data_IF_934183234815
#
_entry.id   IF_934183234815
#
_cell.length_a   1.000
_cell.length_b   1.000
_cell.length_c   1.000
_cell.angle_alpha   90.00
_cell.angle_beta   90.00
_cell.angle_gamma   90.00
#
_symmetry.space_group_name_H-M   'P 1'
#
loop_
_entity.id
_entity.type
_entity.pdbx_description
1 polymer ?
#
# COMPACT_ATOMS: atom_id res chain seq x y z
N UNK A 1 30.22 11.85 7.04
CA UNK A 1 29.69 12.98 5.89
C UNK A 1 28.56 13.44 6.37
N UNK A 2 28.13 14.82 6.75
CA UNK A 2 27.12 15.34 7.05
C UNK A 2 26.49 16.21 5.93
N UNK A 3 25.54 15.69 5.27
CA UNK A 3 24.95 16.88 4.09
C UNK A 3 24.03 17.61 4.42
N UNK A 4 24.24 18.56 3.84
CA UNK A 4 23.44 20.19 4.35
C UNK A 4 21.98 19.51 3.56
N UNK A 5 21.57 20.07 4.52
CA UNK A 5 19.37 19.46 4.00
C UNK A 5 19.69 20.56 3.03
N UNK A 6 18.61 19.96 1.75
CA UNK A 6 17.89 21.18 1.20
C UNK A 6 16.64 21.27 1.27
N UNK A 7 15.80 22.70 0.51
CA UNK A 7 14.92 23.39 1.24
C UNK A 7 13.39 22.61 1.10
N UNK A 8 13.91 21.41 -0.51
CA UNK A 8 12.46 20.83 -0.21
C UNK A 8 12.78 19.43 0.57
N UNK A 9 13.82 19.11 0.81
CA UNK A 9 13.74 17.86 2.54
C UNK A 9 13.33 18.43 3.45
N UNK A 10 13.66 19.64 3.91
CA UNK A 10 13.15 20.35 5.15
C UNK A 10 11.63 20.44 5.19
N UNK A 11 11.21 20.52 3.82
CA UNK A 11 9.51 20.90 3.68
C UNK A 11 9.05 19.58 4.04
N UNK A 12 9.07 18.40 3.31
CA UNK A 12 9.18 17.20 3.29
C UNK A 12 9.07 16.72 4.85
N UNK A 13 10.47 16.73 5.63
CA UNK A 13 10.88 16.64 7.01
C UNK A 13 9.46 17.25 7.98
N UNK A 14 8.99 18.05 7.51
CA UNK A 14 8.21 19.06 8.38
C UNK A 14 6.95 18.48 8.29
N UNK A 15 6.33 18.23 7.08
CA UNK A 15 5.31 17.04 6.72
C UNK A 15 4.97 15.73 7.58
N UNK A 16 6.50 15.47 7.33
CA UNK A 16 6.62 14.15 8.07
C UNK A 16 6.10 13.82 9.52
N UNK A 17 6.72 15.00 10.20
CA UNK A 17 7.06 15.03 11.66
C UNK A 17 5.02 15.38 12.22
N UNK A 18 4.53 16.14 11.18
CA UNK A 18 2.79 16.62 11.71
C UNK A 18 2.23 15.45 11.49
N UNK A 19 2.73 14.78 10.28
CA UNK A 19 1.79 13.72 9.74
C UNK A 19 2.29 12.16 10.53
N UNK A 20 3.39 12.28 11.47
CA UNK A 20 3.49 11.07 12.36
C UNK A 20 2.85 10.00 12.94
N UNK A 21 1.49 10.75 13.65
CA UNK A 21 0.81 10.10 14.19
C UNK A 21 -0.26 8.88 13.64
N UNK A 22 -0.50 9.78 11.52
CA UNK A 22 -1.59 9.65 11.17
C UNK A 22 -0.60 8.39 10.09
N UNK A 23 0.41 8.57 10.14
CA UNK A 23 1.19 7.40 8.98
C UNK A 23 1.22 5.91 10.31
N UNK A 24 1.80 6.30 11.55
CA UNK A 24 1.85 5.05 12.69
C UNK A 24 0.44 4.29 12.51
N UNK A 25 -0.58 5.66 12.82
CA UNK A 25 -2.03 4.63 12.20
C UNK A 25 -2.36 3.77 11.19
N UNK A 26 -2.32 3.92 10.32
CA UNK A 26 -1.94 3.69 8.72
C UNK A 26 -0.96 2.48 9.11
N UNK A 27 -0.10 2.59 9.21
CA UNK A 27 0.92 1.14 9.28
C UNK A 27 0.33 -0.03 10.14
N UNK A 28 -0.15 0.46 11.76
CA UNK A 28 -1.24 -0.41 12.39
C UNK A 28 -2.36 -0.65 11.91
N UNK A 29 -2.70 -0.28 10.85
CA UNK A 29 -4.15 -0.28 10.41
C UNK A 29 -4.03 -2.05 8.97
N UNK A 30 -2.97 -1.49 8.53
CA UNK A 30 -1.84 -2.26 7.33
C UNK A 30 -1.63 -3.54 7.88
N UNK A 31 -1.76 -3.57 9.42
CA UNK A 31 -1.14 -5.05 10.24
C UNK A 31 0.38 -5.06 10.42
N UNK A 32 0.76 -3.90 10.47
CA UNK A 32 2.34 -3.28 11.13
C UNK A 32 2.28 -3.91 13.00
N UNK A 33 0.82 -3.89 13.28
CA UNK A 33 1.01 -3.95 14.90
C UNK A 33 1.94 -3.36 15.54
N UNK A 34 2.93 -3.88 16.52
CA UNK A 34 3.52 -3.50 17.35
C UNK A 34 5.55 -2.74 16.33
N UNK A 35 5.41 -3.34 15.33
CA UNK A 35 6.39 -2.87 14.60
C UNK A 35 6.03 -1.66 13.54
N UNK A 36 4.94 -1.03 13.82
CA UNK A 36 4.28 0.35 13.18
C UNK A 36 5.64 1.55 13.50
N UNK A 37 6.38 1.36 14.67
CA UNK A 37 7.14 2.69 14.67
C UNK A 37 8.20 2.37 13.76
N UNK A 38 8.90 1.22 13.67
CA UNK A 38 10.02 0.77 13.21
C UNK A 38 9.95 0.69 11.52
N UNK A 39 8.32 0.90 10.85
CA UNK A 39 8.04 0.98 9.38
C UNK A 39 7.96 2.13 9.56
N UNK A 40 7.52 3.21 10.57
CA UNK A 40 7.73 4.97 10.23
C UNK A 40 9.54 5.09 10.35
N UNK A 41 9.95 4.36 10.83
CA UNK A 41 11.56 4.53 11.06
C UNK A 41 11.87 4.60 9.48
N UNK A 42 12.05 3.14 9.08
CA UNK A 42 12.29 3.12 7.88
C UNK A 42 11.95 4.28 7.00
N UNK A 43 10.93 4.46 7.29
CA UNK A 43 10.26 5.60 6.24
C UNK A 43 10.91 7.23 6.09
N UNK A 44 11.06 7.23 7.55
CA UNK A 44 12.29 8.66 7.51
C UNK A 44 13.17 8.64 7.65
N UNK A 45 14.52 7.47 7.34
CA UNK A 45 15.75 7.03 6.88
C UNK A 45 15.29 7.44 5.30
N UNK A 46 15.00 6.55 4.83
CA UNK A 46 14.59 6.74 3.38
C UNK A 46 14.13 8.49 2.81
N UNK A 47 13.10 8.81 3.56
CA UNK A 47 13.01 10.18 3.21
C UNK A 47 13.96 11.15 3.13
N UNK A 48 14.89 10.76 4.05
CA UNK A 48 15.91 12.14 4.47
C UNK A 48 17.25 11.57 3.03
N UNK A 49 17.29 10.83 2.39
CA UNK A 49 17.97 10.24 1.33
C UNK A 49 16.99 10.71 -0.32
N UNK A 50 15.86 11.36 -0.24
CA UNK A 50 14.98 11.70 -1.47
C UNK A 50 15.50 13.11 -1.51
N UNK A 51 15.80 13.20 -2.89
CA UNK A 51 16.33 14.66 -3.36
C UNK A 51 14.92 14.96 -4.36
N UNK A 52 14.32 14.23 -4.69
CA UNK A 52 13.26 14.29 -6.12
C UNK A 52 12.19 15.12 -5.26
N UNK A 53 11.62 16.34 -6.23
CA UNK A 53 10.89 17.07 -6.12
C UNK A 53 9.48 16.46 -6.04
N UNK A 54 8.69 16.63 -5.36
CA UNK A 54 7.60 15.74 -4.60
C UNK A 54 6.25 16.97 -4.78
N UNK A 55 5.40 16.46 -5.54
CA UNK A 55 4.23 17.49 -5.99
C UNK A 55 3.02 17.25 -4.55
N UNK A 56 3.13 15.77 -3.73
CA UNK A 56 1.98 16.13 -2.93
C UNK A 56 2.69 14.83 -1.87
N UNK A 57 3.54 15.70 -0.95
CA UNK A 57 4.33 15.24 0.19
C UNK A 57 3.07 14.50 1.14
N UNK A 58 2.17 14.58 1.34
CA UNK A 58 1.28 13.54 2.06
C UNK A 58 1.10 12.53 1.48
N UNK A 59 0.29 12.36 -0.42
CA UNK A 59 0.22 11.25 -0.90
C UNK A 59 1.57 10.76 -0.80
N UNK A 60 3.16 11.19 -1.18
CA UNK A 60 3.99 10.30 -1.24
C UNK A 60 4.19 9.93 -0.03
N UNK A 61 4.34 10.38 1.69
CA UNK A 61 4.33 9.75 2.58
C UNK A 61 3.66 8.40 3.38
N UNK A 62 2.10 8.58 2.75
CA UNK A 62 1.37 7.46 2.58
C UNK A 62 1.64 6.24 1.27
N UNK A 63 2.24 6.33 0.92
CA UNK A 63 2.37 5.63 -0.16
C UNK A 63 4.11 5.21 0.36
N UNK A 64 4.92 5.47 0.62
CA UNK A 64 6.21 5.29 1.18
C UNK A 64 6.00 4.70 2.20
N UNK A 65 4.56 4.36 3.42
CA UNK A 65 4.82 3.34 4.57
C UNK A 65 3.89 2.40 3.82
N UNK A 66 3.12 2.76 2.81
CA UNK A 66 2.41 1.44 2.70
C UNK A 66 3.43 0.00 2.01
N UNK A 67 4.70 1.37 1.37
CA UNK A 67 5.79 0.34 0.42
C UNK A 67 6.38 -0.57 1.74
N UNK A 68 6.65 0.42 2.89
CA UNK A 68 7.44 -0.48 3.69
C UNK A 68 6.77 -1.55 4.78
N UNK A 69 5.45 -1.14 4.83
CA UNK A 69 4.73 -2.54 5.52
C UNK A 69 4.57 -3.61 4.56
N UNK A 70 4.89 -3.95 3.31
CA UNK A 70 4.61 -4.60 2.38
C UNK A 70 5.76 -4.98 2.06
N UNK A 71 7.56 -4.45 2.38
CA UNK A 71 8.21 -4.74 2.15
C UNK A 71 8.66 -6.16 3.55
N UNK A 72 8.27 -5.24 4.40
CA UNK A 72 8.46 -6.10 5.56
C UNK A 72 7.53 -7.40 5.95
N UNK A 73 6.55 -7.64 5.07
CA UNK A 73 5.65 -8.86 4.61
C UNK A 73 5.94 -9.53 3.86
N UNK A 74 6.46 -9.44 2.80
CA UNK A 74 7.24 -9.90 1.74
C UNK A 74 8.87 -10.31 2.29
N UNK A 75 9.67 -9.77 3.21
CA UNK A 75 10.48 -10.10 4.02
C UNK A 75 10.42 -11.37 4.79
N UNK A 76 8.82 -11.43 5.82
CA UNK A 76 8.65 -12.63 6.94
C UNK A 76 8.26 -13.70 5.82
N UNK A 77 7.47 -13.57 5.07
CA UNK A 77 6.86 -14.36 3.95
C UNK A 77 8.11 -15.19 3.95
N UNK A 78 9.30 -14.53 2.95
CA UNK A 78 10.31 -15.66 2.73
C UNK A 78 11.40 -15.84 3.59
N UNK A 79 11.36 -15.36 4.86
CA UNK A 79 11.94 -15.86 5.94
C UNK A 79 11.25 -17.13 6.58
N UNK A 80 9.77 -17.12 6.35
CA UNK A 80 8.84 -18.23 6.91
C UNK A 80 9.23 -19.42 6.04
N UNK A 81 8.91 -19.16 4.81
CA UNK A 81 9.00 -20.26 3.52
C UNK A 81 10.63 -20.97 3.76
N UNK A 82 11.85 -20.04 4.24
CA UNK A 82 13.48 -21.02 4.06
C UNK A 82 13.27 -21.64 5.43
N UNK A 83 12.38 -21.19 6.50
CA UNK A 83 12.56 -21.67 7.99
C UNK A 83 11.32 -22.73 8.05
N UNK A 84 10.62 -23.09 7.28
CA UNK A 84 9.55 -24.24 7.57
C UNK A 84 8.90 -24.18 8.46
N UNK A 85 7.86 -24.00 8.81
CA UNK A 85 7.25 -23.59 10.15
C UNK A 85 7.45 -23.21 11.22
N UNK A 86 7.10 -21.40 11.24
CA UNK A 86 6.69 -21.49 12.71
C UNK A 86 5.49 -19.77 12.29
N UNK A 87 4.20 -20.03 13.09
CA UNK A 87 3.32 -19.02 13.15
C UNK A 87 2.50 -18.48 11.83
N UNK A 88 1.58 -19.41 11.36
CA UNK A 88 0.40 -18.76 11.09
C UNK A 88 -0.27 -18.47 12.43
N UNK A 89 -0.26 -17.08 12.58
CA UNK A 89 -1.21 -16.47 13.70
C UNK A 89 -1.27 -14.13 13.67
N UNK A 90 -1.60 -14.38 12.51
CA UNK A 90 -1.60 -13.17 12.43
C UNK A 90 -3.17 -13.14 12.67
N UNK A 91 -3.40 -12.76 13.90
CA UNK A 91 -4.68 -12.14 14.58
C UNK A 91 -5.44 -11.27 13.31
N UNK A 92 -6.62 -11.43 13.66
CA UNK A 92 -7.01 -10.04 13.06
C UNK A 92 -7.00 -9.25 14.07
N UNK A 93 -7.15 -7.80 14.21
CA UNK A 93 -6.22 -6.52 14.84
C UNK A 93 -7.63 -7.13 16.03
N UNK A 94 -7.58 -7.09 17.40
CA UNK A 94 -8.88 -6.92 17.71
C UNK A 94 -9.46 -5.51 18.07
N UNK A 95 -10.42 -5.28 17.70
CA UNK A 95 -11.12 -3.92 17.69
C UNK A 95 -11.15 -3.43 19.26
N UNK A 96 -10.35 -2.05 19.21
CA UNK A 96 -9.77 -1.50 20.37
C UNK A 96 -11.17 -0.59 20.10
N UNK A 97 -11.76 -0.87 21.42
CA UNK A 97 -13.30 -0.13 22.11
C UNK A 97 -13.62 0.98 20.73
N UNK A 98 -14.76 0.37 19.86
CA UNK A 98 -15.03 0.98 19.40
C UNK A 98 -16.18 2.72 19.87
N UNK A 99 -15.92 3.47 19.49
CA UNK A 99 -16.75 4.89 19.41
C UNK A 99 -18.10 4.69 18.42
N UNK A 100 -18.92 5.49 18.93
CA UNK A 100 -19.85 5.56 17.86
C UNK A 100 -19.53 6.46 16.75
N UNK A 101 -18.38 6.74 16.60
CA UNK A 101 -18.02 7.39 15.46
C UNK A 101 -17.09 6.82 14.51
N UNK A 102 -16.55 5.59 15.46
CA UNK A 102 -15.93 4.52 14.69
C UNK A 102 -16.72 3.29 14.24
N UNK A 103 -18.18 3.24 14.13
CA UNK A 103 -19.34 2.78 13.78
C UNK A 103 -19.33 3.29 12.17
N UNK A 104 -19.84 5.08 12.55
CA UNK A 104 -20.13 5.34 11.03
C UNK A 104 -19.09 5.04 10.65
N UNK A 105 -17.69 5.48 10.85
CA UNK A 105 -16.29 5.39 9.88
C UNK A 105 -16.62 3.67 9.23
N UNK A 106 -16.90 3.02 10.16
CA UNK A 106 -16.62 1.37 9.70
C UNK A 106 -17.60 0.78 8.61
N UNK A 107 -19.02 1.47 8.92
CA UNK A 107 -20.16 1.47 7.84
C UNK A 107 -19.30 2.14 6.58
N UNK A 108 -19.46 3.14 6.56
CA UNK A 108 -18.89 4.36 5.23
C UNK A 108 -17.46 3.18 4.52
N UNK A 109 -16.81 2.60 5.54
CA UNK A 109 -15.31 1.98 4.79
C UNK A 109 -15.90 0.61 4.28
N UNK A 110 -16.85 0.18 5.02
CA UNK A 110 -17.34 -1.55 4.69
C UNK A 110 -18.65 -1.36 2.76
N UNK A 111 -19.03 -0.03 2.55
CA UNK A 111 -19.70 0.27 1.69
C UNK A 111 -18.53 0.55 0.78
N UNK A 112 -17.68 1.56 1.31
CA UNK A 112 -16.77 1.86 -0.07
C UNK A 112 -15.93 0.58 -0.39
N UNK A 113 -15.69 -0.34 0.81
CA UNK A 113 -14.89 -1.82 -0.33
C UNK A 113 -15.67 -2.51 -0.85
N UNK A 114 -16.93 -2.79 -0.85
CA UNK A 114 -18.07 -3.15 -1.40
C UNK A 114 -18.15 -2.32 -2.61
N UNK A 115 -18.27 -1.43 -2.86
CA UNK A 115 -18.42 -0.47 -4.46
C UNK A 115 -16.56 -0.75 -4.97
N UNK A 116 -15.75 -0.86 -4.25
CA UNK A 116 -14.54 -1.24 -4.61
C UNK A 116 -14.64 -2.68 -5.75
N UNK A 117 -15.19 -3.80 -4.69
CA UNK A 117 -15.34 -5.36 -4.92
C UNK A 117 -16.13 -5.00 -6.38
N UNK A 118 -17.11 -4.84 -6.17
CA UNK A 118 -18.03 -4.54 -7.06
C UNK A 118 -17.25 -3.87 -8.74
N UNK A 119 -16.94 -3.11 -8.40
CA UNK A 119 -15.94 -2.60 -9.63
C UNK A 119 -15.41 -3.61 -10.25
N UNK A 120 -14.83 -3.99 -9.41
CA UNK A 120 -13.74 -5.29 -9.53
C UNK A 120 -13.88 -6.54 -10.42
N UNK A 121 -15.19 -6.56 -9.69
CA UNK A 121 -15.55 -8.06 -10.51
C UNK A 121 -16.36 -7.79 -11.80
N UNK A 122 -17.21 -6.07 -11.87
CA UNK A 122 -17.55 -6.27 -13.38
C UNK A 122 -16.30 -5.61 -14.30
N UNK A 123 -15.21 -6.28 -14.01
CA UNK A 123 -13.99 -5.55 -14.90
C UNK A 123 -13.69 -6.86 -15.93
N UNK A 124 -13.99 -8.08 -14.77
CA UNK A 124 -13.48 -9.50 -14.88
C UNK A 124 -12.03 -9.50 -14.81
N UNK A 125 -11.90 -10.80 -14.57
CA UNK A 125 -10.61 -11.23 -15.06
C UNK A 125 -9.96 -11.50 -16.32
N UNK A 126 -8.29 -11.02 -16.62
CA UNK A 126 -7.60 -11.46 -15.88
C UNK A 126 -7.09 -9.69 -14.84
N UNK A 127 -8.35 -8.48 -14.74
CA UNK A 127 -7.41 -7.25 -14.31
C UNK A 127 -7.83 -7.11 -12.68
N UNK A 128 -8.68 -8.01 -12.30
CA UNK A 128 -8.95 -7.85 -10.80
C UNK A 128 -8.21 -8.84 -10.13
N UNK A 129 -7.96 -10.20 -10.64
CA UNK A 129 -6.86 -11.46 -10.23
C UNK A 129 -4.99 -10.29 -10.20
N UNK A 130 -4.62 -9.63 -11.06
CA UNK A 130 -3.40 -8.86 -10.89
C UNK A 130 -3.36 -8.05 -10.48
N UNK A 131 -4.26 -7.07 -10.35
CA UNK A 131 -4.64 -6.19 -9.00
C UNK A 131 -4.43 -6.43 -7.76
N UNK A 132 -4.97 -7.97 -7.16
CA UNK A 132 -4.97 -8.29 -5.99
C UNK A 132 -3.26 -8.86 -5.44
N UNK A 133 -2.96 -9.50 -6.56
CA UNK A 133 -1.55 -9.87 -6.37
C UNK A 133 -0.57 -9.11 -6.89
N UNK A 134 -0.59 -7.75 -7.17
CA UNK A 134 0.25 -6.42 -7.35
C UNK A 134 0.04 -5.53 -5.74
N UNK A 135 -1.19 -4.82 -5.61
CA UNK A 135 -1.51 -4.10 -4.69
C UNK A 135 -1.78 -5.01 -3.30
N UNK A 136 -2.35 -6.17 -3.22
CA UNK A 136 -2.36 -6.60 -2.10
C UNK A 136 -1.30 -7.53 -1.75
N UNK A 137 -0.99 -8.53 -2.79
CA UNK A 137 -0.36 -9.61 -2.11
C UNK A 137 1.24 -8.91 -2.27
N UNK A 138 1.47 -7.56 -2.93
CA UNK A 138 2.79 -7.36 -3.14
C UNK A 138 3.50 -8.08 -3.99
N UNK A 139 3.01 -8.19 -5.20
CA UNK A 139 4.18 -9.35 -6.21
C UNK A 139 4.46 -8.04 -7.21
N UNK A 140 5.68 -8.10 -7.36
CA UNK A 140 5.89 -7.13 -8.83
C UNK A 140 5.50 -7.40 -10.04
N UNK A 141 5.06 -6.29 -10.87
CA UNK A 141 4.39 -6.87 -12.35
C UNK A 141 4.81 -7.69 -12.94
N UNK A 142 6.55 -7.71 -13.01
CA UNK A 142 7.56 -8.77 -13.46
C UNK A 142 6.70 -10.11 -13.24
N UNK A 143 7.53 -10.46 -12.09
CA UNK A 143 7.18 -11.47 -11.38
C UNK A 143 5.85 -12.71 -11.49
N UNK A 144 4.60 -11.16 -11.86
CA UNK A 144 3.10 -11.69 -12.38
C UNK A 144 2.70 -11.96 -13.46
N UNK A 145 4.09 -10.90 -14.72
CA UNK A 145 3.90 -11.29 -15.54
C UNK A 145 4.50 -13.00 -16.29
N UNK A 146 5.89 -13.35 -15.66
CA UNK A 146 6.32 -14.18 -15.68
C UNK A 146 5.34 -15.52 -15.32
N UNK A 147 4.51 -15.53 -13.97
CA UNK A 147 3.70 -16.52 -13.51
C UNK A 147 2.75 -16.96 -14.21
N UNK A 148 2.33 -16.00 -15.19
CA UNK A 148 0.88 -15.67 -15.66
C UNK A 148 0.96 -16.35 -17.08
N UNK A 149 2.40 -16.55 -17.68
CA UNK A 149 2.96 -16.51 -19.04
C UNK A 149 2.40 -15.11 -19.82
N UNK A 150 2.70 -14.26 -19.31
CA UNK A 150 2.21 -12.89 -20.08
C UNK A 150 2.91 -11.43 -20.35
N UNK A 151 2.92 -10.64 -21.55
CA UNK A 151 3.79 -9.62 -21.33
C UNK A 151 3.40 -8.99 -19.99
N UNK A 152 5.19 -8.12 -19.35
CA UNK A 152 5.04 -6.89 -19.25
C UNK A 152 3.81 -6.36 -19.61
N UNK A 153 3.73 -5.37 -20.40
CA UNK A 153 2.79 -4.77 -21.23
C UNK A 153 1.19 -5.23 -21.02
N UNK A 154 0.77 -6.04 -21.12
CA UNK A 154 -0.11 -6.78 -20.87
C UNK A 154 -0.72 -6.93 -19.44
N UNK A 155 0.12 -6.98 -18.73
CA UNK A 155 0.13 -6.82 -16.79
C UNK A 155 -0.52 -5.26 -16.86
N UNK A 156 0.34 -4.43 -17.40
CA UNK A 156 0.32 -2.77 -17.47
C UNK A 156 -1.02 -2.42 -17.71
N UNK A 157 -1.51 -3.06 -18.61
CA UNK A 157 -2.93 -2.20 -19.43
C UNK A 157 -3.82 -3.02 -18.36
N UNK A 158 -4.22 -4.37 -18.16
CA UNK A 158 -5.20 -4.95 -16.91
C UNK A 158 -4.78 -4.05 -15.58
N UNK A 159 -3.83 -3.53 -14.98
CA UNK A 159 -3.66 -2.96 -13.59
C UNK A 159 -4.08 -1.45 -13.98
N UNK A 160 -4.16 -0.89 -15.08
CA UNK A 160 -4.55 0.49 -15.41
C UNK A 160 -6.05 0.55 -15.81
N UNK A 161 -6.55 -0.68 -16.06
CA UNK A 161 -7.95 -0.78 -16.02
C UNK A 161 -8.65 -1.02 -14.73
N UNK A 162 -7.98 -1.77 -14.52
CA UNK A 162 -8.47 -1.93 -12.85
C UNK A 162 -8.12 -0.59 -11.98
N UNK A 163 -7.48 0.28 -12.06
CA UNK A 163 -7.24 1.43 -11.33
C UNK A 163 -8.42 2.77 -11.87
N UNK A 164 -8.70 2.48 -13.18
CA UNK A 164 -9.36 3.01 -14.05
C UNK A 164 -10.98 3.02 -13.98
N UNK A 165 -11.61 1.50 -13.39
CA UNK A 165 -12.65 0.79 -13.14
C UNK A 165 -12.90 1.08 -10.92
N UNK A 166 -12.07 1.08 -10.80
CA UNK A 166 -11.73 1.52 -9.26
C UNK A 166 -12.06 3.32 -9.21
N UNK A 167 -11.43 3.77 -9.90
CA UNK A 167 -11.63 5.53 -9.65
C UNK A 167 -12.86 5.93 -10.41
N UNK A 168 -13.75 5.27 -11.00
CA UNK A 168 -14.66 5.35 -11.91
C UNK A 168 -14.45 5.93 -13.26
N UNK A 169 -13.26 6.04 -13.65
CA UNK A 169 -12.65 6.70 -14.73
C UNK A 169 -13.06 6.11 -16.21
N UNK A 170 -14.10 6.12 -17.11
CA UNK A 170 -14.77 5.40 -18.25
C UNK A 170 -13.40 5.41 -19.00
N UNK A 171 -13.23 3.73 -19.13
CA UNK A 171 -12.32 3.22 -20.51
C UNK A 171 -12.65 4.04 -21.56
N UNK A 172 -11.71 4.82 -22.07
CA UNK A 172 -11.56 5.21 -23.34
C UNK A 172 -10.79 4.27 -24.93
N UNK A 173 -10.14 2.99 -23.99
CA UNK A 173 -9.60 2.97 -24.89
C UNK A 173 -9.55 1.29 -25.36
N UNK A 174 -10.47 1.31 -26.52
CA UNK A 174 -10.99 0.36 -27.06
C UNK A 174 -11.15 1.25 -28.50
N UNK A 175 -10.15 1.26 -29.40
CA UNK A 175 -10.12 1.43 -30.78
C UNK A 175 -8.83 0.64 -31.03
#
# INVERSE_FOLDING_TARGET
MNRPPSPQADGLEAVFLEMRPALVRRARAMGAGEDADDVIQDVWIRLRSTDAPIGNPQAYLFRMVYTAVLDRRRGLRRAAARDGAWNASASPPEEGQSTPADAERSLIAREALAAVEARLQALGDPGAMIFRRHRIGGETQRRIAEDLGMGLSTVEKHLRRAYAAILGLEDKDEA
#
